data_IF_233484536401
#
_entry.id   IF_233484536401
#
_cell.length_a   1.000
_cell.length_b   1.000
_cell.length_c   1.000
_cell.angle_alpha   90.00
_cell.angle_beta   90.00
_cell.angle_gamma   90.00
#
_symmetry.space_group_name_H-M   'P 1'
#
loop_
_entity.id
_entity.type
_entity.pdbx_description
1 polymer ?
#
# COMPACT_ATOMS: atom_id res chain seq x y z
N UNK A 1 17.72 0.08 -31.26
CA UNK A 1 16.12 -0.07 -30.94
C UNK A 1 15.73 1.20 -30.13
N UNK A 2 14.58 1.54 -30.29
CA UNK A 2 14.04 2.60 -29.19
C UNK A 2 13.42 1.40 -27.79
N UNK A 3 13.52 1.51 -27.33
CA UNK A 3 12.97 0.51 -25.90
C UNK A 3 11.46 1.58 -25.47
N UNK A 4 10.88 0.46 -25.30
CA UNK A 4 9.20 0.60 -25.62
C UNK A 4 8.84 1.10 -23.85
N UNK A 5 8.12 2.50 -23.82
CA UNK A 5 7.27 2.70 -22.44
C UNK A 5 7.31 1.24 -21.19
N UNK A 6 6.55 0.49 -21.94
CA UNK A 6 6.78 -0.68 -20.88
C UNK A 6 8.14 -1.29 -20.27
N UNK A 7 9.41 -1.36 -21.42
CA UNK A 7 10.30 -1.63 -20.98
C UNK A 7 11.25 -0.55 -20.21
N UNK A 8 11.03 1.18 -20.22
CA UNK A 8 11.30 1.65 -19.65
C UNK A 8 10.93 1.72 -17.97
N UNK A 9 9.56 1.46 -17.97
CA UNK A 9 8.67 1.43 -16.65
C UNK A 9 9.66 0.41 -15.76
N UNK A 10 9.52 -1.12 -16.68
CA UNK A 10 10.24 -2.22 -15.55
C UNK A 10 11.46 -2.28 -15.20
N UNK A 11 12.31 -1.57 -16.00
CA UNK A 11 13.85 -1.11 -15.79
C UNK A 11 14.14 0.22 -14.74
N UNK A 12 12.74 0.95 -14.89
CA UNK A 12 13.08 1.99 -13.35
C UNK A 12 12.09 1.06 -12.22
N UNK A 13 11.32 0.07 -12.45
CA UNK A 13 10.96 -0.54 -11.22
C UNK A 13 11.71 -1.67 -10.61
N UNK A 14 12.00 -2.09 -11.60
CA UNK A 14 13.40 -2.84 -10.92
C UNK A 14 14.45 -2.64 -11.27
N UNK A 15 15.17 -1.97 -11.37
CA UNK A 15 16.50 -1.47 -11.50
C UNK A 15 16.85 0.20 -11.02
N UNK A 16 16.19 0.56 -10.86
CA UNK A 16 15.69 2.16 -10.87
C UNK A 16 16.74 2.26 -12.19
N UNK A 17 16.97 2.47 -13.42
CA UNK A 17 17.26 3.01 -14.59
C UNK A 17 16.25 3.85 -15.29
N UNK A 18 16.94 4.92 -16.12
CA UNK A 18 15.79 5.78 -16.55
C UNK A 18 14.71 6.48 -15.73
N UNK A 19 15.53 6.75 -14.56
CA UNK A 19 14.50 7.94 -13.86
C UNK A 19 14.05 9.12 -14.36
N UNK A 20 14.74 9.93 -15.17
CA UNK A 20 14.81 11.04 -15.95
C UNK A 20 13.60 11.04 -17.53
N UNK A 21 13.36 9.60 -17.51
CA UNK A 21 12.29 9.24 -18.98
C UNK A 21 11.04 8.77 -18.10
N UNK A 22 11.16 8.01 -16.95
CA UNK A 22 9.92 7.76 -16.69
C UNK A 22 9.19 9.18 -15.55
N UNK A 23 9.90 10.13 -15.15
CA UNK A 23 9.63 11.37 -14.61
C UNK A 23 8.44 11.58 -15.58
N UNK A 24 9.23 12.14 -16.73
CA UNK A 24 8.77 12.81 -18.29
C UNK A 24 7.52 12.26 -18.44
N UNK A 25 7.64 10.54 -18.57
CA UNK A 25 6.46 9.96 -18.93
C UNK A 25 4.97 9.52 -18.17
N UNK A 26 5.72 9.90 -17.09
CA UNK A 26 4.14 9.50 -16.18
C UNK A 26 4.04 10.14 -14.72
N UNK A 27 4.89 11.27 -15.07
CA UNK A 27 4.51 12.85 -13.96
C UNK A 27 4.86 12.14 -13.12
N UNK A 28 4.65 11.40 -11.91
CA UNK A 28 4.49 10.59 -10.97
C UNK A 28 5.28 9.51 -11.79
N UNK A 29 6.92 9.04 -11.09
CA UNK A 29 6.58 7.59 -11.42
C UNK A 29 6.82 6.74 -10.14
N UNK A 30 6.23 5.16 -10.73
CA UNK A 30 6.11 4.41 -9.33
C UNK A 30 7.26 4.14 -8.64
N UNK A 31 7.51 3.93 -7.81
CA UNK A 31 8.08 3.69 -6.32
C UNK A 31 8.97 2.37 -7.06
N UNK A 32 10.79 2.39 -6.68
CA UNK A 32 11.38 1.20 -7.11
C UNK A 32 10.81 0.27 -6.09
N UNK A 33 11.29 -1.18 -6.86
CA UNK A 33 11.48 -2.03 -5.36
C UNK A 33 12.10 -2.06 -4.02
N UNK A 34 13.17 -1.28 -4.28
CA UNK A 34 14.22 -0.61 -3.15
C UNK A 34 13.11 0.57 -2.62
N UNK A 35 12.89 1.27 -3.41
CA UNK A 35 12.21 2.54 -2.50
C UNK A 35 10.77 1.68 -1.68
N UNK A 36 9.99 0.98 -2.27
CA UNK A 36 8.89 0.37 -1.95
C UNK A 36 9.45 -0.37 -0.29
N UNK A 37 10.51 -0.75 -0.10
CA UNK A 37 11.00 -1.69 1.03
C UNK A 37 11.31 -0.40 1.81
N UNK A 38 12.09 0.51 1.51
CA UNK A 38 12.77 1.72 2.45
C UNK A 38 11.07 2.33 2.76
N UNK A 39 10.31 2.49 1.92
CA UNK A 39 8.92 2.89 2.82
C UNK A 39 8.30 2.18 3.62
N UNK A 40 8.46 1.01 3.72
CA UNK A 40 7.74 -0.30 4.43
C UNK A 40 8.46 -0.28 5.75
N UNK A 41 9.34 0.52 5.99
CA UNK A 41 10.51 0.59 6.83
C UNK A 41 10.17 1.79 7.67
N UNK A 42 10.36 2.61 6.70
CA UNK A 42 10.13 4.24 7.55
C UNK A 42 8.20 4.04 7.71
N UNK A 43 7.31 3.45 7.28
CA UNK A 43 5.83 3.38 7.71
C UNK A 43 5.91 2.53 9.24
N UNK A 44 6.28 1.34 8.85
CA UNK A 44 6.79 0.59 9.97
C UNK A 44 7.65 1.29 11.58
N UNK A 45 8.20 1.72 11.20
CA UNK A 45 8.77 3.17 12.22
C UNK A 45 7.96 3.88 13.06
N UNK A 46 7.46 4.96 11.80
CA UNK A 46 6.46 6.02 12.30
C UNK A 46 5.12 5.48 13.18
N UNK A 47 5.00 4.09 12.95
CA UNK A 47 3.54 3.08 13.64
C UNK A 47 4.29 2.46 14.40
N UNK A 48 5.14 1.95 14.55
CA UNK A 48 5.61 1.21 15.70
C UNK A 48 5.13 1.77 17.16
N UNK A 49 5.66 2.77 17.98
CA UNK A 49 5.60 3.50 18.90
C UNK A 49 3.83 3.83 19.44
N UNK A 50 3.07 3.43 18.14
CA UNK A 50 1.44 3.82 18.28
C UNK A 50 0.83 3.26 19.42
N UNK A 51 1.31 2.18 18.91
CA UNK A 51 0.66 0.53 19.72
C UNK A 51 -1.05 0.19 18.38
N UNK A 52 -0.71 0.79 17.23
CA UNK A 52 -2.31 0.61 17.16
C UNK A 52 -2.22 -0.90 16.37
N UNK A 53 -1.33 -1.72 16.19
CA UNK A 53 -1.54 -3.54 16.62
C UNK A 53 -1.73 -4.24 18.14
N UNK A 54 -1.77 -3.42 19.08
CA UNK A 54 -2.94 -3.87 20.15
C UNK A 54 -4.22 -4.57 19.61
N UNK A 55 -4.72 -5.37 19.98
CA UNK A 55 -6.06 -6.05 20.37
C UNK A 55 -6.68 -5.21 20.40
N UNK A 56 -6.91 -4.66 21.35
CA UNK A 56 -8.02 -3.43 21.61
C UNK A 56 -8.08 -2.27 20.87
N UNK A 57 -7.26 -1.73 19.91
CA UNK A 57 -6.90 -1.09 19.25
C UNK A 57 -7.68 -1.62 17.85
N UNK A 58 -7.34 -3.07 17.47
CA UNK A 58 -7.68 -3.51 16.35
C UNK A 58 -9.11 -3.92 16.08
N UNK A 59 -9.55 -4.61 17.31
CA UNK A 59 -10.97 -4.33 17.42
C UNK A 59 -12.08 -3.48 17.37
N UNK A 60 -11.53 -2.09 17.77
CA UNK A 60 -11.93 -0.71 17.63
C UNK A 60 -12.69 -0.16 16.50
N UNK A 61 -11.35 -0.34 15.33
CA UNK A 61 -10.86 -0.60 13.76
C UNK A 61 -11.71 -1.32 13.25
N UNK A 62 -12.02 -2.05 13.98
CA UNK A 62 -12.83 -3.18 12.74
C UNK A 62 -13.80 -3.19 13.46
N UNK A 63 -14.47 -2.44 14.20
CA UNK A 63 -16.03 -2.06 14.70
C UNK A 63 -16.14 -0.89 14.04
N UNK A 64 -15.41 0.57 14.17
CA UNK A 64 -15.61 1.42 12.99
C UNK A 64 -15.45 1.43 11.66
N UNK A 65 -15.07 0.27 11.05
CA UNK A 65 -14.68 0.12 9.51
C UNK A 65 -16.27 -0.53 9.42
N UNK A 66 -16.47 -1.92 10.23
CA UNK A 66 -17.75 -2.31 9.76
C UNK A 66 -19.29 -0.85 9.75
N UNK A 67 -19.58 -0.33 11.00
CA UNK A 67 -20.31 0.03 10.69
C UNK A 67 -20.16 1.87 9.79
N UNK A 68 -19.01 1.89 9.50
CA UNK A 68 -19.08 3.00 8.12
C UNK A 68 -19.38 2.04 6.96
N UNK A 69 -18.94 1.27 6.61
CA UNK A 69 -19.78 0.76 5.54
C UNK A 69 -20.52 0.04 5.12
N UNK A 70 -21.17 -0.55 6.61
CA UNK A 70 -22.78 -0.20 6.49
C UNK A 70 -23.53 0.75 6.47
N UNK A 71 -23.08 2.50 6.63
CA UNK A 71 -24.18 3.50 6.80
C UNK A 71 -23.39 3.98 5.31
N UNK A 72 -22.16 3.61 4.72
CA UNK A 72 -22.32 3.38 3.34
C UNK A 72 -22.68 2.90 2.61
N UNK A 73 -23.57 1.53 3.07
CA UNK A 73 -24.30 0.89 1.79
C UNK A 73 -23.15 -0.14 1.26
N UNK A 74 -21.57 -0.17 1.58
CA UNK A 74 -20.77 -0.72 1.13
C UNK A 74 -20.40 -1.89 1.89
N UNK A 75 -20.83 -2.36 2.84
CA UNK A 75 -20.54 -3.69 3.42
C UNK A 75 -20.64 -4.90 2.74
N UNK A 76 -20.09 -5.46 1.81
CA UNK A 76 -20.20 -6.72 1.13
C UNK A 76 -19.32 -8.12 2.13
N UNK A 77 -19.52 -9.12 2.05
CA UNK A 77 -19.33 -10.07 2.36
C UNK A 77 -17.65 -10.15 2.21
N UNK A 78 -17.59 -9.45 0.95
CA UNK A 78 -15.83 -9.38 0.28
C UNK A 78 -15.02 -8.39 1.18
N UNK A 79 -16.14 -7.45 1.71
CA UNK A 79 -15.46 -6.01 2.15
C UNK A 79 -15.42 -6.41 3.96
N UNK A 80 -16.05 -7.21 4.30
CA UNK A 80 -16.26 -7.72 5.50
C UNK A 80 -15.15 -8.49 5.85
N UNK A 81 -14.68 -9.57 5.13
CA UNK A 81 -13.23 -10.30 5.26
C UNK A 81 -12.02 -9.81 4.84
N UNK A 82 -12.19 -8.96 4.01
CA UNK A 82 -10.97 -7.67 4.29
C UNK A 82 -10.78 -7.38 5.67
N UNK A 83 -11.61 -6.53 6.04
CA UNK A 83 -11.31 -6.09 7.54
C UNK A 83 -11.21 -6.87 8.58
N UNK A 84 -11.81 -8.08 8.30
CA UNK A 84 -11.53 -9.31 9.39
C UNK A 84 -9.94 -9.64 9.22
N UNK A 85 -9.00 -9.39 8.39
CA UNK A 85 -8.01 -9.50 7.90
C UNK A 85 -6.97 -8.78 8.27
N UNK A 86 -7.45 -7.53 8.67
CA UNK A 86 -6.66 -6.66 9.10
C UNK A 86 -5.86 -6.79 10.41
N UNK A 87 -6.11 -7.87 11.25
CA UNK A 87 -5.59 -8.16 12.56
C UNK A 87 -3.97 -9.21 12.20
N UNK A 88 -4.43 -9.84 10.97
CA UNK A 88 -3.10 -10.51 10.81
C UNK A 88 -1.85 -9.59 9.97
N UNK A 89 -1.88 -8.45 9.95
CA UNK A 89 -1.04 -7.34 8.98
C UNK A 89 -2.20 -7.33 7.94
N UNK A 90 -1.66 -6.12 7.06
CA UNK A 90 -1.63 -6.09 5.90
C UNK A 90 -0.74 -6.60 4.68
N UNK A 91 -1.44 -8.02 4.55
CA UNK A 91 -0.83 -8.86 3.68
C UNK A 91 -1.39 -8.32 2.29
N UNK A 92 -0.40 -7.77 1.30
CA UNK A 92 -0.98 -7.32 0.10
C UNK A 92 -0.75 -8.50 -0.95
#
# INVERSE_FOLDING_TARGET
MIPSVSTILQNFIWKGENERLAERLYNSPPITLDGFAERAIALQEQYTNTLWHIDEKMDLLEKSLISTNRELGCLTPEVKLSIDSLKQGAVE
#
